data_IF_033357960813
#
_entry.id   IF_033357960813
#
_cell.length_a   1.000
_cell.length_b   1.000
_cell.length_c   1.000
_cell.angle_alpha   90.00
_cell.angle_beta   90.00
_cell.angle_gamma   90.00
#
_symmetry.space_group_name_H-M   'P 1'
#
loop_
_entity.id
_entity.type
_entity.pdbx_description
1 polymer ?
#
# COMPACT_ATOMS: atom_id res chain seq x y z
N UNK A 1 10.25 -9.28 -3.83
CA UNK A 1 11.39 -8.26 -2.97
C UNK A 1 11.96 -8.32 -2.22
N UNK A 2 10.76 -8.86 -0.90
CA UNK A 2 11.20 -9.27 0.62
C UNK A 2 12.38 -9.91 0.80
N UNK A 3 12.57 -11.39 0.01
CA UNK A 3 13.10 -12.65 0.45
C UNK A 3 14.62 -11.99 -0.38
N UNK A 4 14.88 -11.06 -1.46
CA UNK A 4 16.02 -10.61 -2.17
C UNK A 4 16.66 -9.54 -1.29
N UNK A 5 16.16 -8.65 -1.12
CA UNK A 5 16.40 -8.11 0.24
C UNK A 5 17.12 -8.33 1.58
N UNK A 6 16.39 -9.76 2.12
CA UNK A 6 16.93 -10.25 2.96
C UNK A 6 18.20 -10.80 2.97
N UNK A 7 18.30 -10.96 1.55
CA UNK A 7 19.74 -11.60 1.06
C UNK A 7 20.98 -10.23 0.80
N UNK A 8 20.52 -8.89 0.44
CA UNK A 8 21.05 -8.04 -0.12
C UNK A 8 21.59 -7.09 1.12
N UNK A 9 20.31 -7.07 2.02
CA UNK A 9 20.60 -6.62 3.45
C UNK A 9 19.90 -7.25 4.23
N UNK A 10 21.40 -8.13 4.93
CA UNK A 10 20.94 -8.84 6.52
C UNK A 10 20.64 -8.16 7.34
N UNK A 11 21.03 -6.88 7.35
CA UNK A 11 20.94 -6.23 8.92
C UNK A 11 19.23 -5.16 8.42
N UNK A 12 18.72 -5.37 9.60
CA UNK A 12 17.17 -5.13 9.52
C UNK A 12 17.11 -3.70 8.82
N UNK A 13 17.90 -2.57 9.32
CA UNK A 13 17.54 -0.87 9.09
C UNK A 13 17.30 -0.55 7.35
N UNK A 14 18.19 -1.68 7.07
CA UNK A 14 18.40 -1.28 5.37
C UNK A 14 17.15 -2.09 4.46
N UNK A 15 16.15 -2.46 5.18
CA UNK A 15 15.38 -2.96 4.51
C UNK A 15 13.81 -2.63 4.25
N UNK A 16 13.37 -2.27 2.99
CA UNK A 16 11.99 -0.98 2.49
C UNK A 16 11.08 -2.22 2.14
N UNK A 17 11.58 -3.65 2.56
CA UNK A 17 10.28 -4.46 1.84
C UNK A 17 10.30 -5.40 2.76
N UNK A 18 9.10 -5.88 3.25
CA UNK A 18 8.99 -7.05 4.49
C UNK A 18 7.81 -8.18 3.68
N UNK A 19 8.24 -9.23 4.52
CA UNK A 19 6.38 -10.35 4.18
C UNK A 19 6.65 -10.76 5.95
N UNK A 20 5.35 -10.86 6.31
CA UNK A 20 4.96 -11.77 7.40
C UNK A 20 4.29 -12.59 7.21
N UNK A 21 4.46 -14.14 7.22
CA UNK A 21 3.33 -15.34 6.50
C UNK A 21 2.22 -15.61 8.11
N UNK A 22 2.79 -14.89 8.92
CA UNK A 22 2.10 -14.91 9.79
C UNK A 22 1.47 -14.15 10.84
N UNK A 23 0.93 -12.87 9.95
CA UNK A 23 0.44 -11.92 10.08
C UNK A 23 -1.12 -11.99 11.27
N UNK A 24 -1.67 -12.74 10.91
CA UNK A 24 -2.75 -13.54 11.82
C UNK A 24 -2.82 -15.29 11.12
N UNK A 25 -3.49 -16.38 12.28
CA UNK A 25 -3.79 -17.34 11.64
C UNK A 25 -3.92 -18.05 10.28
N UNK A 26 -4.78 -17.10 10.06
CA UNK A 26 -5.23 -16.90 8.32
C UNK A 26 -4.52 -16.40 7.02
N UNK A 27 -3.90 -15.16 7.41
CA UNK A 27 -3.26 -13.92 6.53
C UNK A 27 -2.37 -13.76 6.94
N UNK A 28 -1.61 -13.47 5.62
CA UNK A 28 -0.05 -13.19 5.17
C UNK A 28 0.03 -11.74 5.02
N UNK A 29 0.85 -10.74 5.33
CA UNK A 29 1.04 -9.17 4.88
C UNK A 29 2.68 -9.28 4.23
N UNK A 30 2.44 -8.44 3.40
CA UNK A 30 3.58 -7.93 2.57
C UNK A 30 3.46 -6.21 2.92
N UNK A 31 4.34 -5.75 2.97
CA UNK A 31 4.77 -4.61 3.06
C UNK A 31 6.06 -3.55 2.59
N UNK A 32 6.10 -2.33 2.54
CA UNK A 32 7.02 -1.55 2.23
C UNK A 32 6.82 -0.51 2.83
N UNK A 33 7.62 -0.07 3.46
CA UNK A 33 8.36 1.69 4.13
C UNK A 33 9.66 2.08 3.48
N UNK A 34 9.56 3.29 3.32
CA UNK A 34 11.05 3.74 2.79
C UNK A 34 11.86 4.31 3.58
N UNK A 35 11.45 4.72 4.53
CA UNK A 35 12.11 5.44 5.65
C UNK A 35 11.77 6.84 5.58
N UNK A 36 10.87 7.36 5.06
CA UNK A 36 10.85 8.83 4.37
C UNK A 36 9.14 9.24 4.76
N UNK A 37 8.48 8.40 5.19
CA UNK A 37 6.91 8.60 4.67
C UNK A 37 6.35 7.79 3.92
N UNK A 38 7.02 7.72 3.17
CA UNK A 38 5.60 6.60 2.11
C UNK A 38 5.77 5.02 2.34
N UNK A 39 4.68 4.60 2.31
CA UNK A 39 4.73 3.28 3.04
C UNK A 39 3.49 2.48 2.01
N UNK A 40 3.13 1.00 1.77
CA UNK A 40 2.05 0.42 1.61
C UNK A 40 1.83 -0.85 1.89
N UNK A 41 1.05 -1.52 2.34
CA UNK A 41 0.92 -2.86 2.86
C UNK A 41 -0.42 -3.77 2.16
N UNK A 42 -0.01 -5.17 1.95
CA UNK A 42 -0.80 -6.09 1.11
C UNK A 42 -0.96 -7.09 2.14
N UNK A 43 -2.68 -7.44 2.34
CA UNK A 43 -3.16 -8.09 2.86
C UNK A 43 -3.32 -9.37 2.24
N UNK A 44 -2.92 -10.41 2.48
CA UNK A 44 -3.44 -11.20 1.50
C UNK A 44 -4.45 -12.30 2.89
N UNK A 45 -5.90 -13.11 2.48
CA UNK A 45 -6.85 -13.40 3.00
C UNK A 45 -7.56 -14.59 2.81
N UNK A 46 -8.20 -15.33 2.91
CA UNK A 46 -9.35 -16.02 2.25
C UNK A 46 -10.51 -15.37 1.79
N UNK A 47 -10.77 -13.97 2.14
CA UNK A 47 -11.26 -13.27 1.58
C UNK A 47 -11.27 -12.38 0.44
N UNK A 48 -9.56 -12.11 0.05
CA UNK A 48 -9.21 -12.04 -0.98
C UNK A 48 -7.84 -11.07 -0.61
N UNK A 49 -7.57 -10.15 -1.58
CA UNK A 49 -6.19 -9.24 -1.06
C UNK A 49 -6.95 -7.86 -1.19
N UNK A 50 -6.58 -7.03 -0.02
CA UNK A 50 -6.44 -5.63 -0.02
C UNK A 50 -5.07 -4.99 0.30
N UNK A 51 -5.30 -3.93 -0.27
CA UNK A 51 -3.90 -2.99 -1.15
C UNK A 51 -3.96 -1.38 -0.47
N UNK A 52 -3.06 -0.81 0.34
CA UNK A 52 -2.97 -0.05 0.73
C UNK A 52 -1.94 0.82 -0.24
N UNK A 53 -1.84 2.37 -0.29
CA UNK A 53 -0.45 2.86 -0.30
C UNK A 53 -0.67 3.95 0.14
N UNK A 54 0.40 4.89 0.83
CA UNK A 54 0.23 6.28 1.52
C UNK A 54 1.62 6.80 1.06
N UNK A 55 1.60 7.37 0.09
CA UNK A 55 2.50 8.84 -0.46
C UNK A 55 2.16 9.65 0.23
N UNK A 56 3.38 10.25 1.41
CA UNK A 56 3.32 11.16 2.30
C UNK A 56 3.49 13.13 1.51
N UNK A 57 3.84 12.95 0.34
CA UNK A 57 3.90 14.26 -0.67
C UNK A 57 2.85 14.16 -1.53
N UNK A 58 1.53 13.43 -1.33
CA UNK A 58 0.79 13.10 -2.11
C UNK A 58 -0.38 14.42 -2.00
N UNK A 59 -0.86 15.16 -2.89
CA UNK A 59 -1.83 16.32 -2.70
C UNK A 59 -3.37 15.51 -2.09
N UNK A 60 -3.26 14.44 -1.73
CA UNK A 60 -4.89 13.73 -1.30
C UNK A 60 -4.09 12.70 -0.26
N UNK A 61 -3.17 13.08 0.58
CA UNK A 61 -2.71 12.87 1.78
C UNK A 61 -3.98 13.53 2.81
N UNK A 62 -4.41 13.10 3.82
CA UNK A 62 -4.70 13.11 4.70
C UNK A 62 -4.79 14.34 6.01
N UNK A 63 -3.54 14.36 5.92
CA UNK A 63 -2.60 15.94 6.61
C UNK A 63 -3.05 16.81 5.99
N UNK A 64 -3.67 16.70 4.65
CA UNK A 64 -3.55 17.98 3.58
C UNK A 64 -5.27 18.88 3.85
N UNK A 65 -5.81 17.27 3.97
CA UNK A 65 -7.43 17.46 4.19
C UNK A 65 -8.27 17.35 5.69
N UNK A 66 -7.32 16.88 6.13
CA UNK A 66 -7.89 16.31 8.26
C UNK A 66 -8.75 14.91 8.01
N UNK A 67 -8.43 14.26 7.30
CA UNK A 67 -9.36 13.10 7.09
C UNK A 67 -8.74 12.09 5.59
N UNK A 68 -8.85 10.83 5.27
CA UNK A 68 -8.98 10.33 4.27
C UNK A 68 -9.52 11.12 3.20
N UNK A 69 -8.94 11.06 1.71
CA UNK A 69 -9.49 11.50 0.13
C UNK A 69 -10.44 10.90 0.04
N UNK A 70 -11.86 11.46 -0.03
CA UNK A 70 -13.10 11.39 -0.29
C UNK A 70 -13.38 10.12 -0.97
N UNK A 71 -13.93 8.79 -1.36
CA UNK A 71 -13.58 7.40 -2.41
C UNK A 71 -12.33 6.71 -2.29
N UNK A 72 -11.47 6.78 -1.39
CA UNK A 72 -10.39 5.93 -1.58
C UNK A 72 -11.07 4.86 -0.33
N UNK A 73 -11.68 5.36 0.53
CA UNK A 73 -11.88 4.05 1.65
C UNK A 73 -13.86 3.72 1.97
N UNK A 74 -13.90 4.63 1.00
CA UNK A 74 -15.73 4.62 1.31
C UNK A 74 -16.37 3.72 0.68
N UNK A 75 -15.74 3.22 -0.08
CA UNK A 75 -16.77 2.09 -0.85
C UNK A 75 -15.84 0.42 -0.78
N UNK A 76 -14.68 0.33 0.17
CA UNK A 76 -14.13 -0.86 0.69
C UNK A 76 -14.97 -1.73 1.13
N UNK A 77 -15.42 -2.99 0.56
CA UNK A 77 -15.82 -3.79 0.54
C UNK A 77 -16.64 -4.32 2.04
N UNK A 78 -17.68 -5.03 3.39
CA UNK A 78 -17.28 -5.09 4.49
C UNK A 78 -16.50 -6.19 4.79
N UNK A 79 -16.06 -7.04 4.11
CA UNK A 79 -14.97 -8.02 4.48
C UNK A 79 -13.36 -7.34 4.54
N UNK A 80 -13.42 -6.31 4.12
CA UNK A 80 -12.16 -5.84 4.10
C UNK A 80 -11.94 -4.73 5.20
N UNK A 81 -13.08 -4.25 5.98
CA UNK A 81 -13.51 -2.88 6.66
C UNK A 81 -12.66 -3.14 7.97
N UNK A 82 -11.43 -4.15 8.54
CA UNK A 82 -11.07 -4.78 9.64
C UNK A 82 -9.75 -4.42 9.12
N UNK A 83 -9.21 -4.23 7.91
CA UNK A 83 -7.83 -3.30 7.45
C UNK A 83 -8.16 -2.17 7.21
N UNK A 84 -9.38 -1.48 7.15
CA UNK A 84 -9.61 0.04 6.83
C UNK A 84 -9.42 -0.02 8.30
N UNK A 85 -9.50 -0.44 9.36
CA UNK A 85 -9.62 0.02 10.64
C UNK A 85 -8.14 -0.07 11.71
N UNK A 86 -7.18 -1.30 11.31
CA UNK A 86 -6.46 -2.04 11.46
C UNK A 86 -5.46 -1.06 11.74
N UNK A 87 -5.33 -0.80 13.20
CA UNK A 87 -4.12 0.13 13.61
C UNK A 87 -2.80 0.12 13.27
N UNK A 88 -2.06 -0.76 12.99
CA UNK A 88 -1.11 -0.76 12.33
C UNK A 88 -1.03 0.34 10.95
N UNK A 89 -2.11 0.36 10.58
CA UNK A 89 -2.19 1.64 9.10
C UNK A 89 -2.76 2.77 9.73
N UNK A 90 -2.52 3.07 10.89
CA UNK A 90 -3.10 4.61 11.15
C UNK A 90 -1.63 5.25 11.76
N UNK A 91 -2.12 6.64 12.01
CA UNK A 91 -1.04 6.95 13.04
C UNK A 91 -1.53 7.10 14.50
N UNK A 92 -0.97 8.00 15.54
CA UNK A 92 -0.56 7.80 16.52
C UNK A 92 -2.34 8.17 17.31
N UNK A 93 -2.77 9.05 16.41
CA UNK A 93 -4.37 9.57 16.64
C UNK A 93 -5.33 8.65 15.84
N UNK A 94 -5.02 8.02 14.75
CA UNK A 94 -5.91 6.67 14.37
C UNK A 94 -6.17 7.26 13.60
N UNK A 95 -5.67 8.60 12.64
CA UNK A 95 -5.81 8.60 11.27
C UNK A 95 -5.06 7.77 10.42
N UNK A 96 -6.11 6.75 9.18
CA UNK A 96 -5.74 5.91 8.70
C UNK A 96 -4.69 6.81 7.41
N UNK A 97 -3.13 6.60 7.25
CA UNK A 97 -2.06 6.99 6.58
C UNK A 97 -2.70 6.63 5.38
N UNK A 98 -3.42 6.83 4.02
CA UNK A 98 -4.15 6.04 3.28
C UNK A 98 -3.95 7.30 1.82
N UNK A 99 -3.69 7.23 0.90
CA UNK A 99 -3.83 8.05 -0.63
C UNK A 99 -4.86 7.04 -1.38
N UNK A 100 -3.89 5.59 -1.71
CA UNK A 100 -4.40 4.82 -2.57
C UNK A 100 -5.01 3.65 -1.52
N UNK A 101 -6.24 3.16 -2.31
CA UNK A 101 -6.80 1.96 -2.08
C UNK A 101 -7.35 1.36 -3.17
N UNK A 102 -6.66 -0.11 -2.88
CA UNK A 102 -7.56 -1.29 -4.22
C UNK A 102 -7.52 -2.50 -3.66
N UNK A 103 -8.66 -3.50 -3.83
CA UNK A 103 -9.33 -4.64 -3.91
C UNK A 103 -9.17 -5.33 -4.64
N UNK A 104 -9.52 -6.95 -4.07
CA UNK A 104 -9.41 -7.94 -5.04
C UNK A 104 -10.32 -9.29 -4.41
N UNK A 105 -12.00 -9.29 -4.35
CA UNK A 105 -12.51 -10.92 -4.29
C UNK A 105 -11.94 -11.92 -5.01
N UNK A 106 -12.22 -12.81 -3.95
CA UNK A 106 -11.83 -14.61 -4.96
C UNK A 106 -12.37 -14.53 -6.41
N UNK A 107 -13.78 -14.01 -6.84
CA UNK A 107 -14.66 -14.36 -8.18
C UNK A 107 -14.35 -12.37 -8.40
N UNK A 108 -13.72 -11.94 -8.14
CA UNK A 108 -13.03 -10.98 -9.33
C UNK A 108 -12.83 -11.04 -10.10
N UNK A 109 -12.59 -10.37 -11.33
CA UNK A 109 -11.89 -10.62 -12.50
C UNK A 109 -10.88 -9.75 -12.50
N UNK A 110 -10.66 -8.63 -11.79
CA UNK A 110 -9.41 -7.56 -11.95
C UNK A 110 -9.72 -6.82 -10.61
N UNK A 111 -9.14 -6.27 -10.47
CA UNK A 111 -8.87 -5.46 -8.61
C UNK A 111 -9.59 -4.53 -9.03
N UNK A 112 -10.60 -3.98 -7.97
CA UNK A 112 -11.37 -2.73 -7.67
C UNK A 112 -10.49 -1.46 -6.93
N UNK A 113 -11.71 -0.29 -6.98
CA UNK A 113 -10.77 0.56 -6.49
C UNK A 113 -12.04 1.58 -5.73
N UNK A 114 -12.71 2.06 -5.03
CA UNK A 114 -13.77 3.22 -4.81
C UNK A 114 -13.80 4.31 -6.19
N UNK A 115 -14.48 5.07 -6.43
CA UNK A 115 -15.38 6.44 -6.85
C UNK A 115 -14.70 7.32 -5.97
N UNK A 116 -13.25 7.45 -6.78
CA UNK A 116 -12.72 8.77 -6.22
C UNK A 116 -12.63 9.67 -7.51
N UNK A 117 -12.89 10.97 -6.98
CA UNK A 117 -12.93 12.35 -7.79
C UNK A 117 -11.31 12.42 -7.20
N UNK A 118 -10.58 12.93 -8.50
CA UNK A 118 -9.14 12.85 -7.93
C UNK A 118 -8.97 14.05 -8.02
N UNK A 119 -7.92 14.94 -7.70
CA UNK A 119 -7.62 16.60 -7.02
C UNK A 119 -7.40 16.71 -9.19
N UNK A 120 -7.50 17.98 -9.74
CA UNK A 120 -7.26 18.87 -10.82
C UNK A 120 -6.09 19.41 -10.32
N UNK A 121 -4.81 18.81 -10.26
CA UNK A 121 -3.15 18.85 -10.52
C UNK A 121 -2.54 18.81 -11.71
N UNK A 122 -1.50 19.60 -11.70
CA UNK A 122 -0.08 18.85 -12.77
C UNK A 122 0.30 17.27 -12.48
N UNK A 123 0.12 16.71 -11.46
CA UNK A 123 0.25 15.64 -11.38
C UNK A 123 -0.65 14.49 -12.35
N UNK A 124 0.69 13.68 -12.49
CA UNK A 124 0.09 12.65 -13.16
C UNK A 124 -0.11 11.06 -12.22
N UNK A 125 -0.28 11.70 -11.17
CA UNK A 125 -0.35 10.21 -10.16
C UNK A 125 -0.47 10.90 -9.05
N UNK A 126 -1.98 11.44 -8.52
CA UNK A 126 -2.17 12.34 -7.42
C UNK A 126 -1.93 11.49 -6.52
N UNK A 127 -2.49 10.06 -6.24
CA UNK A 127 -2.72 9.27 -5.26
C UNK A 127 -1.28 8.93 -4.96
N UNK A 128 -0.14 8.40 -6.00
CA UNK A 128 1.46 8.21 -5.40
C UNK A 128 1.00 6.65 -5.69
N UNK A 129 0.14 6.42 -6.26
CA UNK A 129 0.00 4.88 -6.20
C UNK A 129 0.79 4.30 -7.69
N UNK A 130 1.09 5.04 -8.96
CA UNK A 130 2.22 4.83 -9.62
C UNK A 130 3.49 4.83 -9.37
N UNK A 131 3.66 5.96 -8.74
CA UNK A 131 5.41 5.61 -7.77
C UNK A 131 5.28 4.69 -6.96
N UNK A 132 4.22 4.42 -6.07
CA UNK A 132 4.32 3.63 -4.43
C UNK A 132 4.55 1.61 -5.52
N UNK A 133 3.64 1.18 -6.41
CA UNK A 133 3.35 -0.18 -6.75
C UNK A 133 4.26 -0.17 -8.29
N UNK A 134 5.06 0.69 -8.45
CA UNK A 134 5.58 0.42 -10.05
C UNK A 134 6.61 -1.14 -10.50
N UNK A 135 7.32 -1.15 -8.61
CA UNK A 135 7.98 -2.85 -8.86
C UNK A 135 7.36 -4.13 -8.62
N UNK A 136 5.88 -3.98 -8.25
CA UNK A 136 4.17 -4.84 -8.23
C UNK A 136 4.10 -5.15 -9.55
N UNK A 137 4.27 -3.94 -10.39
CA UNK A 137 3.46 -4.25 -11.92
C UNK A 137 5.37 -5.07 -13.12
N UNK A 138 6.11 -3.89 -12.46
CA UNK A 138 7.16 -4.80 -13.23
C UNK A 138 8.01 -6.08 -12.50
N UNK A 139 7.53 -7.11 -12.70
CA UNK A 139 8.19 -8.17 -12.45
C UNK A 139 9.58 -9.04 -12.86
N UNK A 140 10.10 -8.32 -13.55
CA UNK A 140 11.39 -8.34 -13.63
C UNK A 140 12.53 -8.54 -13.12
N UNK A 141 13.63 -9.22 -12.64
CA UNK A 141 14.99 -9.34 -12.26
C UNK A 141 15.06 -8.00 -12.51
N UNK A 142 15.55 -7.31 -13.52
CA UNK A 142 15.98 -5.96 -14.42
C UNK A 142 15.72 -4.66 -13.48
N UNK A 143 13.87 -4.97 -13.03
CA UNK A 143 13.44 -3.75 -12.40
C UNK A 143 13.92 -3.64 -10.96
N UNK A 144 13.55 -5.11 -10.10
CA UNK A 144 14.31 -4.62 -8.90
C UNK A 144 15.90 -4.19 -8.46
N UNK A 145 16.70 -4.88 -9.94
CA UNK A 145 18.29 -4.88 -9.85
C UNK A 145 18.09 -3.19 -10.00
N UNK A 146 17.78 -2.33 -10.73
CA UNK A 146 17.85 -1.29 -10.91
C UNK A 146 17.62 -0.05 -9.84
N UNK A 147 16.44 -0.98 -9.27
CA UNK A 147 15.94 -0.15 -7.91
C UNK A 147 16.91 -0.32 -6.85
N UNK A 148 17.76 -1.71 -6.70
CA UNK A 148 18.28 -1.97 -5.55
C UNK A 148 19.69 -0.99 -5.87
N UNK A 149 20.14 -0.30 -7.06
CA UNK A 149 21.64 -0.02 -7.47
C UNK A 149 21.29 1.70 -7.44
N UNK A 150 20.38 2.38 -7.27
CA UNK A 150 19.45 3.88 -6.55
C UNK A 150 19.68 3.99 -5.32
#
# INVERSE_FOLDING_TARGET
>A
MAVLEAILSPEWEGRRHSFDDHWSETESMASMRNGSGDEYSIVFSPAGAYVRGFDHESPMSPYVMDGPWPGVLDEVPEVFQPYVEEPAFSDEDGMPLVTACLWREPLDDGWRTGTIDFPDTASKDPDGARYLFHLLEDRSPEASQRWAED
#
